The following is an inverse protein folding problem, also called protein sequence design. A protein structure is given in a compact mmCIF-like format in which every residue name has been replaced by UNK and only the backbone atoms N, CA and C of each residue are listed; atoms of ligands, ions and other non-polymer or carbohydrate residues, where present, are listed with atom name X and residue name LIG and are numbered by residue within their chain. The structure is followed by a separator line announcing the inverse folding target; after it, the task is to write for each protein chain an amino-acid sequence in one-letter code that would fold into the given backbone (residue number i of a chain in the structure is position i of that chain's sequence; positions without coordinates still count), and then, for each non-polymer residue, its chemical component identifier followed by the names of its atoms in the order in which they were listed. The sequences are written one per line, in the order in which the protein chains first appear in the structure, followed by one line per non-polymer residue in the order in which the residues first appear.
data_IF_862652191451
#
_entry.id   IF_862652191451
#
_cell.length_a   1.000
_cell.length_b   1.000
_cell.length_c   1.000
_cell.angle_alpha   90.00
_cell.angle_beta   90.00
_cell.angle_gamma   90.00
#
_symmetry.space_group_name_H-M   'P 1'
#
loop_
_entity.id
_entity.type
_entity.pdbx_description
1 polymer ?
#
# COMPACT_ATOMS: atom_id res chain seq x y z
N UNK A 1 -6.70 14.41 22.49
CA UNK A 1 -5.81 15.75 20.68
C UNK A 1 -6.11 14.56 19.95
N UNK A 2 -7.06 14.60 18.91
CA UNK A 2 -7.02 14.14 17.67
C UNK A 2 -6.14 14.57 16.75
N UNK A 3 -4.86 13.56 16.31
CA UNK A 3 -3.58 13.88 15.63
C UNK A 3 -3.99 14.59 14.39
N UNK A 4 -4.05 15.66 13.91
CA UNK A 4 -4.91 16.19 12.99
C UNK A 4 -3.51 15.99 12.08
N UNK A 5 -3.61 14.88 10.81
CA UNK A 5 -2.99 14.14 9.43
C UNK A 5 -2.72 15.75 9.01
N UNK A 6 -4.08 16.70 9.02
CA UNK A 6 -4.03 17.68 7.83
C UNK A 6 -3.52 18.95 8.02
N UNK A 7 -2.05 19.09 8.61
CA UNK A 7 -1.50 20.37 9.15
C UNK A 7 -0.43 20.09 8.09
N UNK A 8 -0.15 21.42 7.02
CA UNK A 8 0.58 21.61 6.13
C UNK A 8 1.88 20.81 5.66
N UNK A 9 1.65 19.91 4.57
CA UNK A 9 2.78 19.31 4.08
C UNK A 9 3.61 20.21 2.97
N UNK A 10 4.91 21.08 3.89
CA UNK A 10 6.08 20.80 2.88
C UNK A 10 6.64 19.59 3.06
N UNK A 11 7.19 19.28 1.59
CA UNK A 11 7.85 18.18 1.08
C UNK A 11 9.46 17.91 1.94
N UNK A 12 9.58 16.66 2.48
CA UNK A 12 11.17 16.05 3.04
C UNK A 12 11.13 17.11 4.19
N UNK A 13 10.45 17.70 5.16
CA UNK A 13 10.12 18.13 6.28
C UNK A 13 10.72 17.47 7.45
N UNK A 14 10.77 17.54 8.97
CA UNK A 14 11.05 16.74 9.72
C UNK A 14 9.59 16.15 10.07
N UNK A 15 8.42 16.65 9.76
CA UNK A 15 6.85 16.08 9.63
C UNK A 15 6.64 14.99 8.65
N UNK A 16 7.41 14.61 7.48
CA UNK A 16 7.13 13.96 6.66
C UNK A 16 8.34 12.48 7.49
N UNK A 17 9.37 12.76 7.98
CA UNK A 17 9.91 11.61 8.97
C UNK A 17 9.33 11.27 9.96
N UNK A 18 8.17 12.36 10.77
CA UNK A 18 7.38 11.72 12.13
C UNK A 18 6.63 10.91 11.02
N UNK A 19 5.79 11.53 10.03
CA UNK A 19 4.64 10.39 9.28
C UNK A 19 5.07 9.53 8.71
N UNK A 20 6.22 8.90 8.35
CA UNK A 20 6.70 7.85 7.63
C UNK A 20 7.29 6.72 8.71
N UNK A 21 7.79 7.50 9.73
CA UNK A 21 8.13 6.18 10.90
C UNK A 21 6.70 5.64 11.58
N UNK A 22 5.83 7.02 12.22
CA UNK A 22 4.49 6.28 12.34
C UNK A 22 4.48 5.84 11.87
N UNK A 23 4.49 5.40 10.50
CA UNK A 23 3.47 4.56 9.62
C UNK A 23 4.08 2.70 9.32
N UNK A 24 5.16 3.07 9.71
CA UNK A 24 6.31 1.78 9.45
C UNK A 24 5.74 1.40 10.95
N UNK A 25 6.33 2.15 12.37
CA UNK A 25 5.21 1.42 13.63
C UNK A 25 4.57 0.79 13.47
N UNK A 26 3.24 1.11 12.99
CA UNK A 26 2.06 1.25 13.19
C UNK A 26 1.87 -0.25 12.29
N UNK A 27 2.38 -0.19 10.99
CA UNK A 27 2.86 -1.38 10.26
C UNK A 27 3.08 -2.75 11.24
N UNK A 28 4.05 -2.61 11.85
CA UNK A 28 4.65 -3.93 13.01
C UNK A 28 3.66 -3.78 14.32
N UNK A 29 3.31 -3.01 14.61
CA UNK A 29 2.02 -2.99 15.75
C UNK A 29 0.74 -4.20 15.20
N UNK A 30 0.71 -3.62 13.61
CA UNK A 30 -0.29 -4.80 13.35
C UNK A 30 -0.01 -5.88 13.05
N UNK A 31 0.98 -5.93 12.38
CA UNK A 31 1.59 -7.13 12.09
C UNK A 31 1.59 -8.63 12.81
N UNK A 32 2.45 -7.39 14.75
CA UNK A 32 2.73 -8.46 15.55
C UNK A 32 1.10 -9.07 15.95
N UNK A 33 0.13 -8.25 15.80
CA UNK A 33 -1.19 -8.07 16.70
C UNK A 33 -2.22 -9.44 15.70
N UNK A 34 -1.57 -9.27 14.49
CA UNK A 34 -1.90 -10.26 13.51
C UNK A 34 -1.65 -11.70 13.50
N UNK A 35 -0.39 -12.39 13.79
CA UNK A 35 0.57 -13.28 13.85
C UNK A 35 0.22 -13.88 14.62
N UNK A 36 -0.34 -15.28 14.41
CA UNK A 36 -0.94 -16.21 15.77
C UNK A 36 0.42 -16.69 16.49
N UNK A 37 1.95 -16.81 15.82
CA UNK A 37 3.03 -17.17 16.36
C UNK A 37 3.83 -16.26 17.16
N UNK A 38 3.02 -14.71 17.28
CA UNK A 38 3.87 -13.58 18.06
C UNK A 38 3.05 -14.05 19.00
N UNK A 39 4.27 -13.69 19.96
CA UNK A 39 4.05 -13.66 21.89
C UNK A 39 2.82 -12.18 22.38
N UNK A 40 2.31 -11.34 20.86
CA UNK A 40 2.17 -10.12 20.81
C UNK A 40 0.65 -10.14 20.12
N UNK A 41 0.38 -11.31 19.87
CA UNK A 41 -1.10 -11.94 19.08
C UNK A 41 -1.72 -11.23 19.87
N UNK A 42 -2.87 -10.38 19.47
CA UNK A 42 -4.04 -10.27 19.88
C UNK A 42 -3.73 -9.47 21.01
N UNK A 43 -2.76 -8.39 20.84
CA UNK A 43 -2.39 -7.65 22.74
C UNK A 43 -2.71 -6.27 22.34
N UNK A 44 -3.26 -5.95 21.03
CA UNK A 44 -3.73 -4.63 21.00
C UNK A 44 -4.79 -4.11 21.37
N UNK A 45 -5.43 -3.66 22.55
CA UNK A 45 -7.04 -3.11 23.12
C UNK A 45 -7.62 -2.94 21.66
N UNK A 46 -8.83 -3.26 21.24
CA UNK A 46 -10.03 -3.21 20.34
C UNK A 46 -9.91 -1.76 19.61
N UNK A 47 -10.21 -0.93 20.75
CA UNK A 47 -10.24 0.30 20.58
C UNK A 47 -8.98 1.11 19.71
N UNK A 48 -7.82 0.78 20.10
CA UNK A 48 -6.47 0.83 19.52
C UNK A 48 -6.33 0.63 18.06
N UNK A 49 -6.77 -1.24 18.07
CA UNK A 49 -6.67 -1.84 17.10
C UNK A 49 -7.50 -0.72 15.98
N UNK A 50 -9.04 -0.60 16.41
CA UNK A 50 -9.77 -0.05 15.46
C UNK A 50 -8.77 0.76 14.86
N UNK A 51 -8.38 2.29 15.67
CA UNK A 51 -8.29 3.01 15.20
C UNK A 51 -7.03 3.02 14.38
N UNK A 52 -5.52 2.29 14.15
CA UNK A 52 -4.72 1.62 13.65
C UNK A 52 -5.05 1.51 12.41
N UNK A 53 -6.05 0.38 12.60
CA UNK A 53 -6.96 0.23 11.10
C UNK A 53 -7.49 0.97 10.06
N UNK A 54 -8.18 1.63 10.95
CA UNK A 54 -8.76 3.26 10.18
C UNK A 54 -7.77 3.92 9.91
N UNK A 55 -6.86 4.61 10.54
CA UNK A 55 -6.13 5.53 10.14
C UNK A 55 -4.80 4.56 8.97
N UNK A 56 -4.10 3.50 9.20
CA UNK A 56 -3.54 2.65 7.85
C UNK A 56 -4.30 2.81 6.77
N UNK A 57 -5.78 2.25 6.39
CA UNK A 57 -6.75 2.18 5.58
C UNK A 57 -5.75 3.99 5.05
N UNK A 58 -6.38 4.73 5.43
CA UNK A 58 -6.31 6.35 4.85
C UNK A 58 -5.23 7.15 4.79
N UNK A 59 -4.18 6.59 5.19
CA UNK A 59 -2.71 7.21 5.20
C UNK A 59 -2.16 7.68 3.84
N UNK A 60 -2.37 6.61 2.73
CA UNK A 60 -1.53 6.48 1.37
C UNK A 60 -3.01 7.74 0.85
N UNK A 61 -3.80 7.86 0.90
CA UNK A 61 -4.73 8.85 0.54
C UNK A 61 -4.26 10.54 0.93
N UNK A 62 -3.45 10.12 2.49
CA UNK A 62 -3.29 11.60 2.64
C UNK A 62 -2.00 12.23 2.29
N UNK A 63 -1.19 10.99 2.25
CA UNK A 63 0.39 11.49 2.26
C UNK A 63 0.79 12.15 0.58
N UNK A 64 1.50 12.72 0.66
CA UNK A 64 1.85 13.58 -0.71
C UNK A 64 3.55 14.00 -1.54
N UNK A 65 3.85 13.25 -0.16
CA UNK A 65 5.78 13.12 0.05
C UNK A 65 6.13 11.94 -0.45
N UNK A 66 6.84 11.90 -2.09
CA UNK A 66 7.12 10.57 -2.69
C UNK A 66 8.71 10.94 -2.49
N UNK A 67 9.28 11.51 -1.68
CA UNK A 67 10.73 11.27 -1.57
C UNK A 67 10.69 10.13 -0.75
N UNK A 68 11.33 9.31 -1.34
CA UNK A 68 12.53 8.01 -1.22
C UNK A 68 13.47 8.22 -0.41
N UNK A 69 14.48 8.70 -0.91
CA UNK A 69 15.99 9.19 -0.20
C UNK A 69 16.21 10.54 -0.70
N UNK A 70 16.62 11.16 0.96
CA UNK A 70 16.71 12.51 0.61
C UNK A 70 18.21 12.62 1.55
N UNK A 71 19.44 13.23 0.50
CA UNK A 71 20.86 13.30 0.85
C UNK A 71 20.43 14.38 2.36
N UNK A 72 20.21 14.95 2.88
CA UNK A 72 20.03 15.34 4.13
C UNK A 72 19.46 14.64 5.12
N UNK A 73 18.53 13.69 5.11
CA UNK A 73 17.61 12.96 6.10
C UNK A 73 18.09 11.55 5.96
N UNK A 74 18.40 11.15 5.27
CA UNK A 74 18.37 9.91 4.26
C UNK A 74 17.05 8.99 4.09
N UNK A 75 16.61 8.41 4.45
CA UNK A 75 15.77 7.84 3.87
C UNK A 75 14.63 8.48 4.62
N UNK A 76 13.09 8.56 3.76
CA UNK A 76 12.16 9.38 4.23
C UNK A 76 11.27 8.14 4.18
N UNK A 77 10.94 7.54 2.67
CA UNK A 77 10.03 6.28 3.05
C UNK A 77 8.35 6.67 3.48
N UNK A 78 8.18 7.98 3.04
CA UNK A 78 6.63 8.24 3.65
C UNK A 78 5.72 7.33 2.83
N UNK A 79 5.70 6.86 1.57
CA UNK A 79 5.07 6.20 0.90
C UNK A 79 5.14 4.50 0.63
N UNK A 80 6.59 4.38 1.01
CA UNK A 80 6.81 2.93 1.26
C UNK A 80 6.45 2.47 2.20
N UNK A 81 6.61 3.15 3.50
CA UNK A 81 5.71 2.78 5.08
C UNK A 81 4.56 2.94 4.89
N UNK A 82 3.67 3.76 4.16
CA UNK A 82 2.68 3.82 3.95
C UNK A 82 2.07 2.75 3.36
N UNK A 83 3.09 2.07 2.35
CA UNK A 83 2.34 0.36 1.68
C UNK A 83 2.53 -0.40 2.34
N UNK A 84 3.70 -0.63 3.34
CA UNK A 84 4.08 -1.41 3.90
C UNK A 84 2.20 -1.51 5.44
N UNK A 85 2.23 -0.39 5.39
CA UNK A 85 0.86 -0.32 7.29
C UNK A 85 -0.28 -0.30 6.01
N UNK A 86 -0.60 -0.31 4.77
CA UNK A 86 -1.38 -0.62 4.23
C UNK A 86 -2.11 -2.29 3.92
N UNK A 87 -0.79 -3.08 3.53
CA UNK A 87 -0.44 -4.18 3.48
C UNK A 87 -1.02 -5.22 5.13
N UNK A 88 -0.56 -4.66 5.98
CA UNK A 88 -0.71 -5.04 6.79
C UNK A 88 -2.27 -4.86 7.44
N UNK A 89 -2.60 -3.91 7.21
CA UNK A 89 -4.46 -3.56 7.23
C UNK A 89 -5.07 -4.30 6.50
N UNK A 90 -4.76 -4.65 5.47
CA UNK A 90 -5.74 -5.23 4.59
C UNK A 90 -5.57 -6.78 4.88
N UNK A 91 -4.45 -7.18 5.56
CA UNK A 91 -4.17 -8.65 5.98
C UNK A 91 -4.95 -8.87 7.26
N UNK A 92 -4.85 -7.77 7.85
CA UNK A 92 -5.49 -7.78 9.39
C UNK A 92 -6.73 -8.68 9.32
N UNK A 93 -6.74 -9.85 10.50
CA UNK A 93 -7.90 -10.53 10.64
C UNK A 93 -9.23 -9.95 11.18
N UNK A 94 -8.56 -8.83 11.95
CA UNK A 94 -9.73 -7.93 12.38
C UNK A 94 -10.20 -6.89 11.27
N UNK A 95 -10.10 -6.92 10.24
CA UNK A 95 -10.63 -5.70 9.23
C UNK A 95 -11.71 -6.60 8.75
N UNK A 96 -12.76 -5.62 8.35
CA UNK A 96 -14.20 -6.21 7.53
C UNK A 96 -13.91 -6.29 6.02
N UNK A 97 -14.42 -7.31 5.10
CA UNK A 97 -14.16 -7.84 4.20
C UNK A 97 -14.27 -6.68 3.07
N UNK A 98 -15.54 -5.58 3.59
CA UNK A 98 -15.78 -4.65 2.65
C UNK A 98 -14.62 -3.88 3.05
N UNK A 99 -13.76 -3.66 3.89
CA UNK A 99 -12.71 -2.41 3.99
C UNK A 99 -11.41 -3.05 3.32
N UNK A 100 -11.08 -4.21 3.03
CA UNK A 100 -10.37 -4.85 2.45
C UNK A 100 -10.61 -4.19 0.87
N UNK A 101 -11.49 -4.33 0.35
CA UNK A 101 -12.40 -4.14 -1.21
C UNK A 101 -11.60 -2.30 -1.37
N UNK A 102 -12.03 -1.66 0.22
CA UNK A 102 -11.99 -0.13 -0.26
C UNK A 102 -10.02 -0.04 -0.42
N UNK A 103 -10.06 -0.93 0.93
CA UNK A 103 -8.23 -0.78 0.53
C UNK A 103 -7.33 -0.93 -1.53
N UNK A 104 -8.08 -1.62 -1.68
CA UNK A 104 -7.78 -2.16 -3.27
C UNK A 104 -7.72 -0.74 -4.09
N UNK A 105 -9.31 -0.16 -3.87
CA UNK A 105 -9.78 0.93 -4.49
C UNK A 105 -9.01 2.54 -3.91
N UNK A 106 -8.21 2.19 -2.68
CA UNK A 106 -7.26 3.24 -2.36
C UNK A 106 -6.00 2.88 -3.01
N UNK A 107 -5.48 1.80 -3.31
CA UNK A 107 -4.25 1.73 -4.15
C UNK A 107 -4.15 2.14 -5.19
N UNK A 108 -5.54 1.99 -6.35
CA UNK A 108 -5.68 2.47 -7.64
C UNK A 108 -6.17 3.98 -7.43
N UNK A 109 -6.26 4.48 -6.61
CA UNK A 109 -6.31 6.08 -6.31
C UNK A 109 -5.20 6.82 -6.70
N UNK A 110 -4.34 5.79 -5.63
CA UNK A 110 -2.82 6.32 -5.58
C UNK A 110 -1.87 6.35 -6.49
N UNK A 111 -2.30 5.14 -7.42
CA UNK A 111 -1.74 5.30 -9.10
C UNK A 111 -2.03 6.04 -9.94
N UNK A 112 -3.52 6.77 -9.80
CA UNK A 112 -3.87 7.41 -10.73
C UNK A 112 -3.56 9.32 -10.20
N UNK A 113 -3.44 9.39 -9.20
CA UNK A 113 -2.64 10.44 -8.37
C UNK A 113 -1.03 11.00 -8.20
N UNK A 114 -0.06 10.10 -8.42
CA UNK A 114 1.23 10.09 -8.58
C UNK A 114 1.83 10.35 -9.80
N UNK A 115 2.44 11.93 -9.95
CA UNK A 115 2.54 12.11 -11.26
C UNK A 115 4.35 11.86 -11.45
N UNK A 116 4.60 11.26 -10.22
CA UNK A 116 6.52 10.81 -10.59
C UNK A 116 6.88 9.47 -10.86
N UNK A 117 7.70 8.90 -11.26
CA UNK A 117 8.50 7.80 -11.09
C UNK A 117 8.73 7.70 -9.91
N UNK A 118 8.67 6.58 -9.09
CA UNK A 118 9.00 5.57 -8.31
C UNK A 118 10.42 5.21 -8.35
N UNK A 119 11.54 5.50 -7.44
CA UNK A 119 13.18 4.79 -7.95
C UNK A 119 13.69 4.73 -6.46
N UNK A 120 12.84 4.45 -5.58
CA UNK A 120 13.41 3.98 -4.22
C UNK A 120 12.20 2.38 -3.67
N UNK A 121 12.25 2.03 -4.26
CA UNK A 121 11.16 0.56 -3.86
C UNK A 121 9.55 0.89 -3.90
N UNK A 122 8.81 1.94 -3.90
CA UNK A 122 7.73 1.97 -3.30
C UNK A 122 6.70 1.55 -4.23
N UNK A 123 6.84 1.27 -5.73
CA UNK A 123 6.34 0.18 -6.38
C UNK A 123 6.03 -1.22 -6.17
N UNK A 124 7.64 -1.30 -5.62
CA UNK A 124 7.29 -2.66 -5.03
C UNK A 124 6.81 -3.34 -3.63
N UNK A 125 6.88 -2.26 -2.48
CA UNK A 125 6.26 -1.99 -1.71
C UNK A 125 4.15 -2.27 -1.90
N UNK A 126 3.70 -1.23 -3.02
CA UNK A 126 2.75 -1.11 -3.22
C UNK A 126 2.17 -2.33 -3.80
N UNK A 127 2.90 -3.20 -4.29
CA UNK A 127 2.70 -4.50 -4.84
C UNK A 127 1.84 -5.83 -3.89
N UNK A 128 3.15 -5.35 -2.70
CA UNK A 128 2.36 -6.45 -1.38
C UNK A 128 1.00 -6.07 -0.66
N UNK A 129 0.27 -4.65 -1.07
CA UNK A 129 -1.01 -4.48 -0.84
C UNK A 129 -1.72 -5.61 -1.73
N UNK A 130 -1.44 -6.20 -2.93
CA UNK A 130 -2.42 -7.03 -4.08
C UNK A 130 -2.16 -8.27 -3.50
N UNK A 131 -0.61 -8.78 -3.55
CA UNK A 131 -0.22 -10.27 -3.55
C UNK A 131 -0.16 -10.80 -2.57
N UNK A 132 -0.25 -10.10 -1.04
CA UNK A 132 -0.52 -10.74 0.29
C UNK A 132 -1.81 -10.99 0.47
N UNK A 133 -2.28 -9.91 0.25
CA UNK A 133 -3.83 -10.78 0.88
C UNK A 133 -4.44 -11.78 -0.07
N UNK A 134 -4.23 -11.76 -1.32
CA UNK A 134 -4.38 -13.18 -2.14
C UNK A 134 -4.02 -14.04 -1.42
N UNK A 135 -2.51 -13.90 -0.76
CA UNK A 135 -2.05 -15.18 -0.67
C UNK A 135 -2.45 -15.57 0.87
N UNK A 136 -3.33 -14.97 1.18
CA UNK A 136 -3.65 -15.08 2.69
C UNK A 136 -5.34 -15.61 2.33
N UNK A 137 -5.82 -15.83 1.22
CA UNK A 137 -7.19 -16.19 0.83
C UNK A 137 -8.27 -14.89 1.34
N UNK A 138 -7.95 -13.69 1.19
CA UNK A 138 -8.55 -12.64 1.74
C UNK A 138 -9.44 -11.70 0.98
N UNK A 139 -8.47 -12.08 -0.90
CA UNK A 139 -9.10 -11.42 -2.25
C UNK A 139 -9.13 -12.66 -2.82
N UNK A 140 -9.72 -12.61 -4.10
CA UNK A 140 -9.84 -13.14 -5.40
C UNK A 140 -8.81 -12.61 -6.14
N UNK A 141 -8.04 -13.16 -6.71
CA UNK A 141 -7.85 -12.76 -8.30
C UNK A 141 -8.26 -12.03 -9.09
N UNK A 142 -9.37 -12.46 -8.96
CA UNK A 142 -10.32 -11.73 -10.41
C UNK A 142 -10.69 -10.29 -9.79
N UNK A 143 -10.49 -10.02 -8.47
CA UNK A 143 -11.33 -8.90 -7.79
C UNK A 143 -9.97 -8.01 -8.21
N UNK A 144 -8.19 -8.40 -8.04
CA UNK A 144 -7.36 -7.80 -8.53
C UNK A 144 -7.40 -7.37 -10.03
N UNK A 145 -7.71 -8.75 -11.14
CA UNK A 145 -8.00 -8.44 -12.11
C UNK A 145 -8.83 -7.34 -12.65
N UNK A 146 -10.07 -7.18 -11.85
CA UNK A 146 -10.88 -6.35 -12.50
C UNK A 146 -10.41 -5.02 -11.66
N UNK A 147 -10.09 -3.95 -10.81
CA UNK A 147 -9.19 -3.35 -10.55
C UNK A 147 -8.34 -3.29 -11.54
N UNK A 148 -7.21 -3.85 -12.12
CA UNK A 148 -6.54 -3.42 -13.38
C UNK A 148 -7.15 -2.99 -14.39
N UNK A 149 -8.47 -3.38 -15.08
CA UNK A 149 -9.27 -3.03 -16.03
C UNK A 149 -9.63 -1.78 -15.97
N UNK A 150 -10.10 -1.38 -14.52
CA UNK A 150 -10.50 0.20 -14.15
C UNK A 150 -9.19 1.38 -14.54
N UNK A 151 -7.83 0.94 -14.43
CA UNK A 151 -6.92 1.59 -14.43
C UNK A 151 -6.56 2.23 -15.65
N UNK A 152 -7.03 2.55 -16.43
CA UNK A 152 -7.06 3.45 -17.63
C UNK A 152 -5.94 4.80 -17.27
N UNK A 153 -4.87 4.69 -17.84
CA UNK A 153 -4.05 6.02 -18.26
C UNK A 153 -3.78 6.51 -19.34
N UNK A 154 -4.57 7.23 -20.33
CA UNK A 154 -4.31 7.71 -21.44
C UNK A 154 -2.84 8.59 -21.15
N UNK A 155 -1.74 7.73 -22.30
CA UNK A 155 -0.40 8.52 -21.93
C UNK A 155 -0.53 10.24 -23.22
N UNK A 156 -0.86 11.23 -22.41
CA UNK A 156 -0.70 12.57 -23.18
C UNK A 156 0.57 13.17 -22.91
N UNK A 157 0.70 13.09 -21.19
CA UNK A 157 1.62 13.29 -20.82
C UNK A 157 3.17 12.62 -20.25
N UNK A 158 4.09 13.57 -20.03
CA UNK A 158 5.27 12.04 -19.04
C UNK A 158 4.59 12.02 -17.60
N UNK A 159 4.22 12.67 -17.26
CA UNK A 159 3.05 12.18 -15.90
C UNK A 159 2.49 11.28 -16.05
N UNK A 160 1.64 11.48 -16.95
CA UNK A 160 0.89 9.90 -17.15
C UNK A 160 1.63 8.80 -17.76
N UNK A 161 2.80 8.77 -18.12
CA UNK A 161 4.06 8.02 -18.62
C UNK A 161 4.23 7.33 -16.87
N UNK A 162 4.89 8.34 -15.74
CA UNK A 162 5.34 7.75 -14.94
C UNK A 162 4.04 7.08 -14.02
N UNK A 163 2.47 7.56 -14.11
CA UNK A 163 1.31 6.28 -13.45
C UNK A 163 1.53 4.95 -14.12
N UNK A 164 1.55 5.23 -15.29
CA UNK A 164 1.65 3.77 -16.30
C UNK A 164 2.80 2.84 -15.98
N UNK A 165 3.88 3.69 -15.51
CA UNK A 165 5.31 2.66 -15.27
C UNK A 165 5.25 2.35 -14.01
N UNK A 166 4.69 3.28 -12.90
CA UNK A 166 5.03 2.65 -11.52
C UNK A 166 4.01 1.52 -11.50
N UNK A 167 2.76 1.41 -11.73
CA UNK A 167 1.64 0.53 -11.70
C UNK A 167 2.20 -0.57 -12.82
N UNK A 168 2.76 -0.41 -14.00
CA UNK A 168 3.24 -1.63 -14.12
C UNK A 168 4.49 -2.27 -13.60
N UNK A 169 5.21 -1.44 -12.95
CA UNK A 169 6.71 -1.90 -12.11
C UNK A 169 5.16 -2.42 -10.95
N UNK A 170 4.76 -2.82 -10.36
CA UNK A 170 4.10 -2.84 -9.24
C UNK A 170 3.26 -4.22 -9.54
N UNK A 171 2.66 -4.54 -10.90
CA UNK A 171 1.76 -5.75 -11.30
C UNK A 171 3.22 -6.81 -11.59
N UNK A 172 3.92 -6.11 -12.31
CA UNK A 172 4.79 -7.26 -12.54
C UNK A 172 5.89 -7.69 -11.16
N UNK A 173 5.86 -7.15 -10.14
CA UNK A 173 6.48 -7.54 -8.88
C UNK A 173 4.72 -8.76 -8.33
N UNK A 174 3.66 -8.39 -8.59
CA UNK A 174 2.45 -9.02 -8.06
C UNK A 174 2.71 -10.47 -8.92
N UNK A 175 3.07 -10.82 -10.48
CA UNK A 175 3.24 -11.50 -11.08
C UNK A 175 4.01 -12.44 -10.42
N UNK A 176 5.38 -11.79 -10.69
CA UNK A 176 6.16 -12.54 -10.17
C UNK A 176 6.19 -13.19 -8.47
N UNK A 177 5.82 -12.66 -7.61
CA UNK A 177 5.53 -13.31 -5.97
C UNK A 177 4.48 -14.64 -6.32
N UNK A 178 3.10 -14.15 -7.41
CA UNK A 178 2.37 -15.60 -7.46
C UNK A 178 3.27 -16.56 -8.35
N UNK A 179 3.29 -16.11 -9.25
CA UNK A 179 3.95 -17.05 -10.76
C UNK A 179 4.88 -18.44 -9.42
N UNK A 180 5.84 -17.32 -9.06
CA UNK A 180 6.95 -18.17 -8.52
C UNK A 180 6.40 -19.33 -7.05
N UNK A 181 4.92 -19.70 -6.92
CA UNK A 181 4.19 -19.49 -5.65
C UNK A 181 3.59 -20.85 -6.58
N UNK A 182 3.52 -20.97 -7.95
CA UNK A 182 2.02 -21.83 -8.11
C UNK A 182 1.09 -21.02 -8.33
N UNK A 183 1.17 -20.23 -7.79
CA UNK A 183 -0.77 -19.57 -7.54
C UNK A 183 -0.57 -18.57 -8.66
N UNK A 184 -0.14 -17.98 -9.49
CA UNK A 184 -1.18 -17.02 -10.51
C UNK A 184 -2.22 -17.74 -11.30
N UNK A 185 -3.93 -17.32 -11.04
CA UNK A 185 -4.15 -17.63 -11.82
C UNK A 185 -4.44 -16.61 -13.24
N UNK A 186 -4.98 -17.51 -14.49
CA UNK A 186 -4.83 -17.27 -15.85
C UNK A 186 -5.84 -15.76 -15.92
N UNK A 187 -7.15 -15.59 -15.39
CA UNK A 187 -7.67 -13.81 -15.40
C UNK A 187 -6.33 -13.07 -14.83
N UNK A 188 -6.29 -12.97 -14.21
CA UNK A 188 -5.24 -12.26 -13.53
C UNK A 188 -3.81 -12.22 -14.40
N UNK A 189 -3.30 -12.90 -14.50
CA UNK A 189 -2.22 -13.02 -15.65
C UNK A 189 -2.06 -12.37 -17.04
N UNK A 190 -3.91 -12.79 -17.58
CA UNK A 190 -4.14 -12.06 -18.92
C UNK A 190 -4.14 -10.38 -18.49
N UNK A 191 -5.08 -9.98 -17.28
CA UNK A 191 -5.12 -8.46 -16.86
C UNK A 191 -3.75 -8.00 -16.83
N UNK A 192 -2.86 -8.82 -16.11
CA UNK A 192 -1.03 -8.26 -16.07
C UNK A 192 -0.68 -7.95 -17.69
N UNK A 193 -0.85 -9.00 -18.41
CA UNK A 193 -0.43 -8.47 -20.01
C UNK A 193 -1.23 -7.54 -20.78
N UNK A 194 -2.25 -7.35 -20.50
CA UNK A 194 -3.43 -6.50 -21.69
C UNK A 194 -2.25 -4.62 -21.11
#
# INVERSE_FOLDING_TARGET
RESDWSSDVCSSDLSTLDRSFRALIYANLLSADANQQSIFYQRLKADIRYILLDQGLHYLLKEKDTTGFSSQYGWVHAFAHGADLLTEVVCHPDLPNNKVHEGLNILGQVFKRISIRFTDDEDWRLARVLYEPILQGKIEQEQVASLIKTLDFPIEEREDFYKFSNLRSCLLEVYIQLDQRDFLQDELKEAIQS
#
